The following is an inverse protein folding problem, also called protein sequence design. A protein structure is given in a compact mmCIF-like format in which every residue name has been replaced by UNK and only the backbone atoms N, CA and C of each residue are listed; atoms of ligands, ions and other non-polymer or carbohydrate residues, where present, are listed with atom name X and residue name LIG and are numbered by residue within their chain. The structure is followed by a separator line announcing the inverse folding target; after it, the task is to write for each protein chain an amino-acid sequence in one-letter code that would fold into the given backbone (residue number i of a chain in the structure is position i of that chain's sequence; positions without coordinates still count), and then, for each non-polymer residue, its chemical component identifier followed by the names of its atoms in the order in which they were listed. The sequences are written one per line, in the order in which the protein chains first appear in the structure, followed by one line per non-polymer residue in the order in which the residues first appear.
data_IF_399696809546
#
_entry.id   IF_399696809546
#
_cell.length_a   1.000
_cell.length_b   1.000
_cell.length_c   1.000
_cell.angle_alpha   90.00
_cell.angle_beta   90.00
_cell.angle_gamma   90.00
#
_symmetry.space_group_name_H-M   'P 1'
#
loop_
_entity.id
_entity.type
_entity.pdbx_description
1 polymer ?
#
# COMPACT_ATOMS: atom_id res chain seq x y z
N UNK A 1 -8.16 2.31 8.47
CA UNK A 1 -6.72 2.54 7.95
C UNK A 1 -6.16 1.04 8.42
N UNK A 2 -5.09 0.37 7.36
CA UNK A 2 -4.82 -1.10 7.11
C UNK A 2 -3.39 -0.40 7.40
N UNK A 3 -2.73 -1.68 8.61
CA UNK A 3 -1.30 -1.94 8.32
C UNK A 3 -0.82 -2.89 7.75
N UNK A 4 0.08 -3.25 6.94
CA UNK A 4 0.61 -4.68 6.67
C UNK A 4 2.10 -4.35 6.01
N UNK A 5 3.02 -5.35 6.83
CA UNK A 5 3.81 -5.38 6.49
C UNK A 5 4.61 -6.04 5.06
N UNK A 6 5.46 -5.08 4.11
CA UNK A 6 5.60 -5.32 2.54
C UNK A 6 7.14 -5.79 2.42
N UNK A 7 7.72 -5.84 3.53
CA UNK A 7 8.99 -6.65 3.61
C UNK A 7 9.73 -5.68 4.54
N UNK A 8 11.24 -6.39 4.51
CA UNK A 8 12.20 -5.47 5.66
C UNK A 8 13.47 -4.42 4.43
N UNK A 9 13.78 -3.61 5.43
CA UNK A 9 15.10 -2.90 4.50
C UNK A 9 15.62 -4.05 3.83
N UNK A 10 16.45 -4.66 3.99
CA UNK A 10 17.30 -5.73 3.39
C UNK A 10 16.59 -5.97 2.68
N UNK A 11 15.77 -6.24 1.72
CA UNK A 11 14.95 -6.78 0.55
C UNK A 11 14.98 -5.62 -0.18
N UNK A 12 16.17 -6.06 -1.61
CA UNK A 12 16.24 -5.05 -2.60
C UNK A 12 14.84 -4.31 -2.91
N UNK A 13 15.27 -3.42 -3.63
CA UNK A 13 13.79 -2.26 -3.49
C UNK A 13 13.08 -2.53 -4.50
N UNK A 14 13.31 -3.11 -5.93
CA UNK A 14 12.39 -3.87 -6.72
C UNK A 14 11.38 -4.63 -6.04
N UNK A 15 11.85 -6.11 -4.73
CA UNK A 15 10.61 -6.58 -4.60
C UNK A 15 9.94 -5.78 -3.26
N UNK A 16 10.28 -5.12 -2.58
CA UNK A 16 9.50 -4.12 -1.73
C UNK A 16 8.65 -3.53 -2.77
N UNK A 17 8.74 -3.24 -3.87
CA UNK A 17 7.77 -2.42 -4.73
C UNK A 17 6.71 -3.53 -5.44
N UNK A 18 7.32 -4.69 -5.90
CA UNK A 18 6.27 -5.70 -6.13
C UNK A 18 5.29 -6.39 -4.88
N UNK A 19 5.89 -6.37 -3.93
CA UNK A 19 5.21 -6.62 -2.78
C UNK A 19 4.12 -5.80 -2.28
N UNK A 20 4.21 -4.74 -2.37
CA UNK A 20 3.77 -3.28 -1.82
C UNK A 20 2.33 -3.06 -3.21
N UNK A 21 2.81 -3.38 -4.93
CA UNK A 21 1.73 -3.62 -5.53
C UNK A 21 0.72 -4.30 -5.07
N UNK A 22 1.38 -5.96 -5.14
CA UNK A 22 0.22 -6.86 -4.84
C UNK A 22 -0.50 -6.71 -3.94
N UNK A 23 0.12 -6.36 -3.03
CA UNK A 23 -1.15 -6.10 -1.63
C UNK A 23 -1.61 -5.18 -1.90
N UNK A 24 -1.36 -3.81 -2.64
CA UNK A 24 -2.36 -2.86 -3.16
C UNK A 24 -3.00 -3.70 -4.02
N UNK A 25 -3.52 -4.22 -4.85
CA UNK A 25 -4.33 -5.21 -6.02
C UNK A 25 -5.16 -5.93 -5.23
N UNK A 26 -4.52 -6.45 -4.10
CA UNK A 26 -5.60 -7.61 -3.27
C UNK A 26 -6.69 -6.12 -2.69
N UNK A 27 -6.19 -5.56 -2.07
CA UNK A 27 -6.96 -4.44 -1.25
C UNK A 27 -7.74 -4.24 -2.51
N UNK A 28 -7.66 -3.65 -3.29
CA UNK A 28 -8.30 -3.24 -4.45
C UNK A 28 -9.85 -3.98 -5.10
N UNK A 29 -9.22 -5.40 -5.05
CA UNK A 29 -10.15 -6.11 -5.49
C UNK A 29 -10.88 -6.63 -4.42
N UNK A 30 -10.40 -6.96 -2.81
CA UNK A 30 -11.31 -6.98 -1.56
C UNK A 30 -12.30 -5.42 -1.72
N UNK A 31 -12.68 -4.79 -2.05
CA UNK A 31 -13.49 -3.59 -2.47
C UNK A 31 -14.89 -4.01 -2.15
N UNK A 32 -15.05 -3.95 -0.75
CA UNK A 32 -17.06 -4.21 -0.79
C UNK A 32 -17.67 -3.37 -2.00
N UNK A 33 -18.72 -4.12 -2.11
CA UNK A 33 -19.89 -3.27 -3.27
C UNK A 33 -20.67 -2.28 -2.41
N UNK A 34 -20.62 -2.89 -1.34
CA UNK A 34 -21.55 -1.54 -0.18
C UNK A 34 -20.90 -0.01 -0.10
N UNK A 35 -18.98 0.23 -0.33
CA UNK A 35 -18.62 0.97 -0.39
C UNK A 35 -18.72 2.20 -1.80
N UNK A 36 -18.78 3.39 -1.67
CA UNK A 36 -19.64 4.25 -1.94
C UNK A 36 -18.32 5.72 -2.16
N UNK A 37 -17.45 6.22 -2.98
CA UNK A 37 -16.62 6.65 -2.91
C UNK A 37 -15.57 6.36 -3.25
N UNK A 38 -14.38 6.99 -2.94
CA UNK A 38 -12.76 6.75 -3.16
C UNK A 38 -12.48 5.63 -1.96
N UNK A 39 -11.82 4.17 -2.28
CA UNK A 39 -11.67 3.33 -1.75
C UNK A 39 -10.48 3.66 -1.06
N UNK A 40 -9.54 4.26 -1.75
CA UNK A 40 -8.16 4.36 -1.51
C UNK A 40 -7.68 6.02 -0.92
N UNK A 41 -8.11 6.34 0.43
CA UNK A 41 -7.79 8.19 0.16
C UNK A 41 -6.47 8.05 0.17
N UNK A 42 -4.99 7.72 1.02
CA UNK A 42 -4.10 7.95 0.94
C UNK A 42 -3.23 6.85 1.44
N UNK A 43 -2.13 6.24 1.19
CA UNK A 43 -0.99 5.60 1.56
C UNK A 43 0.03 5.96 1.76
N UNK A 44 0.84 5.60 2.28
CA UNK A 44 2.24 5.55 3.45
C UNK A 44 2.65 4.64 3.79
N UNK A 45 4.65 4.89 3.25
CA UNK A 45 5.10 3.90 3.72
C UNK A 45 6.17 4.27 4.82
N UNK A 46 6.56 3.27 5.42
CA UNK A 46 7.38 4.01 6.79
C UNK A 46 8.15 2.53 7.46
N UNK A 47 9.17 2.81 7.71
CA UNK A 47 10.11 2.08 8.81
C UNK A 47 9.49 2.35 9.80
N UNK A 48 9.84 1.05 10.52
CA UNK A 48 8.91 0.47 12.04
C UNK A 48 9.90 2.08 12.55
N UNK A 49 11.06 2.45 12.78
CA UNK A 49 11.42 3.72 13.35
C UNK A 49 12.13 5.01 12.31
N UNK A 50 11.33 4.41 11.43
CA UNK A 50 11.86 5.75 10.48
C UNK A 50 10.62 6.79 10.05
N UNK A 51 11.07 8.08 9.45
CA UNK A 51 10.04 8.89 8.91
C UNK A 51 9.24 7.97 7.94
N UNK A 52 7.90 8.42 7.72
CA UNK A 52 6.91 8.11 6.53
C UNK A 52 6.61 8.62 5.38
N UNK A 53 6.92 8.03 4.54
CA UNK A 53 7.01 8.65 3.09
C UNK A 53 5.75 8.42 2.43
N UNK A 54 4.84 9.63 2.00
CA UNK A 54 3.54 9.24 1.36
C UNK A 54 3.61 8.93 0.15
N UNK A 55 3.13 7.84 -0.74
CA UNK A 55 3.16 7.35 -1.78
C UNK A 55 1.73 7.99 -2.77
N UNK A 56 1.98 8.15 -3.98
CA UNK A 56 0.98 8.24 -4.71
C UNK A 56 0.18 6.87 -5.28
N UNK A 57 -1.08 6.95 -4.97
CA UNK A 57 -2.26 6.04 -5.16
C UNK A 57 -2.63 5.94 -6.65
N UNK A 58 -2.44 7.35 -7.41
CA UNK A 58 -3.32 7.50 -8.63
C UNK A 58 -3.12 6.28 -9.99
N UNK A 59 -2.10 5.41 -10.07
CA UNK A 59 -2.62 4.15 -10.51
C UNK A 59 -3.06 2.99 -10.35
N UNK A 60 -3.61 3.03 -8.80
CA UNK A 60 -4.32 2.26 -8.55
C UNK A 60 -5.77 2.59 -7.69
N UNK A 61 -6.33 3.54 -8.29
CA UNK A 61 -7.82 4.38 -8.13
C UNK A 61 -8.53 3.77 -9.26
#
# INVERSE_FOLDING_TARGET
LVHAAVGKASFGGKRVFDNASSMLQAIVKAKPSTSKGIYLQKAWLALTMGPSVTVDLAPYR
#
